data_IF_906711223473
#
_entry.id   IF_906711223473
#
_cell.length_a   1.000
_cell.length_b   1.000
_cell.length_c   1.000
_cell.angle_alpha   90.00
_cell.angle_beta   90.00
_cell.angle_gamma   90.00
#
_symmetry.space_group_name_H-M   'P 1'
#
loop_
_entity.id
_entity.type
_entity.pdbx_description
1 polymer ?
#
# COMPACT_ATOMS: atom_id res chain seq x y z
N UNK A 1 22.49 -2.54 -0.97
CA UNK A 1 21.27 -1.66 -0.60
C UNK A 1 20.92 -0.41 -1.42
N UNK A 2 21.95 0.10 -1.81
CA UNK A 2 21.69 1.55 -2.23
C UNK A 2 21.41 1.39 -3.84
N UNK A 3 21.00 0.41 -4.86
CA UNK A 3 20.91 0.69 -6.09
C UNK A 3 19.10 0.49 -6.12
N UNK A 4 18.32 -0.17 -5.34
CA UNK A 4 16.84 0.11 -5.62
C UNK A 4 16.54 1.77 -5.43
N UNK A 5 17.45 2.27 -4.65
CA UNK A 5 16.89 3.65 -4.19
C UNK A 5 17.21 4.65 -5.66
N UNK A 6 17.90 4.65 -6.12
CA UNK A 6 18.60 4.89 -7.31
C UNK A 6 17.28 4.92 -8.83
N UNK A 7 16.63 4.20 -8.56
CA UNK A 7 15.29 4.48 -9.71
C UNK A 7 14.13 5.01 -8.75
N UNK A 8 14.48 6.76 -8.35
CA UNK A 8 13.22 7.31 -8.24
C UNK A 8 11.88 6.65 -8.73
N UNK A 9 11.45 5.57 -8.38
CA UNK A 9 10.43 5.51 -8.88
C UNK A 9 9.21 5.92 -8.57
N UNK A 10 8.43 6.46 -8.81
CA UNK A 10 6.96 7.31 -7.95
C UNK A 10 6.37 6.29 -7.62
N UNK A 11 5.93 5.84 -6.30
CA UNK A 11 5.15 5.07 -5.76
C UNK A 11 3.14 5.63 -5.81
N UNK A 12 2.83 4.44 -6.49
CA UNK A 12 1.49 4.99 -6.77
C UNK A 12 0.38 4.43 -5.47
N UNK A 13 0.60 3.22 -5.30
CA UNK A 13 -0.45 2.67 -4.08
C UNK A 13 0.66 2.31 -2.65
N UNK A 14 0.80 2.27 -1.88
CA UNK A 14 0.86 1.43 -0.98
C UNK A 14 -0.19 0.51 -0.43
N UNK A 15 0.21 -0.63 -0.33
CA UNK A 15 -0.26 -1.59 0.47
C UNK A 15 0.06 -2.14 1.74
N UNK A 16 -0.59 -2.31 3.33
CA UNK A 16 -0.33 -3.14 3.93
C UNK A 16 -0.98 -4.16 4.51
N UNK A 17 -0.75 -5.31 5.02
CA UNK A 17 -1.36 -5.96 5.82
C UNK A 17 -2.04 -5.48 7.06
N UNK A 18 -3.32 -5.80 8.09
CA UNK A 18 -3.67 -5.21 9.04
C UNK A 18 -2.63 -5.45 10.00
N UNK A 19 -2.34 -6.66 10.47
CA UNK A 19 -1.31 -7.24 11.02
C UNK A 19 -0.14 -6.84 11.19
N UNK A 20 0.56 -5.54 10.41
CA UNK A 20 1.67 -5.53 10.59
C UNK A 20 1.81 -4.55 11.19
N UNK A 21 2.80 -4.89 12.12
CA UNK A 21 3.54 -4.31 13.38
C UNK A 21 3.29 -2.82 13.59
N UNK A 22 3.30 -2.22 14.62
CA UNK A 22 2.30 -0.91 15.26
C UNK A 22 3.27 -0.07 14.87
N UNK A 23 4.60 -0.12 15.05
CA UNK A 23 5.47 0.68 14.57
C UNK A 23 6.15 0.59 13.05
N UNK A 24 6.10 -0.41 12.34
CA UNK A 24 6.56 -0.36 11.13
C UNK A 24 4.68 -0.16 10.41
N UNK A 25 3.98 -0.35 10.47
CA UNK A 25 2.80 0.00 9.93
C UNK A 25 2.77 1.85 9.87
N UNK A 26 2.89 2.25 11.12
CA UNK A 26 2.77 3.75 11.60
C UNK A 26 3.99 4.54 10.74
N UNK A 27 4.99 4.17 10.35
CA UNK A 27 5.66 4.62 9.38
C UNK A 27 5.63 4.51 7.74
N UNK A 28 4.53 3.47 7.50
CA UNK A 28 4.14 3.01 5.90
C UNK A 28 2.69 4.60 6.02
N UNK A 29 2.11 4.58 7.00
CA UNK A 29 0.97 5.74 6.81
C UNK A 29 1.72 6.86 6.92
N UNK A 30 2.67 7.40 7.77
CA UNK A 30 3.07 8.63 7.50
C UNK A 30 3.61 8.61 6.16
N UNK A 31 4.43 8.21 5.40
CA UNK A 31 5.21 8.30 4.05
C UNK A 31 4.07 8.48 3.21
N UNK A 32 2.88 7.30 3.11
CA UNK A 32 1.47 7.30 2.49
C UNK A 32 1.19 8.81 2.65
N UNK A 33 0.70 9.32 4.16
CA UNK A 33 0.69 10.63 4.12
C UNK A 33 1.21 11.83 3.49
N UNK A 34 2.45 11.55 3.98
CA UNK A 34 3.18 13.16 3.58
C UNK A 34 3.49 13.26 2.43
N UNK A 35 3.57 11.88 1.53
CA UNK A 35 3.75 12.11 0.22
C UNK A 35 2.22 12.02 -0.94
N UNK A 36 0.69 11.94 0.05
CA UNK A 36 -0.56 12.00 -0.96
C UNK A 36 -0.10 10.92 -2.06
N UNK A 37 0.17 9.94 -1.40
CA UNK A 37 0.08 8.20 -1.52
C UNK A 37 -0.94 7.56 -1.25
N UNK A 38 -1.95 7.20 -2.01
CA UNK A 38 -2.92 6.17 -1.52
C UNK A 38 -3.12 4.85 -0.61
N UNK A 39 -2.95 4.64 0.61
CA UNK A 39 -2.89 3.77 1.29
C UNK A 39 -4.11 2.69 1.85
N UNK A 40 -3.55 1.08 1.04
CA UNK A 40 -5.36 0.89 1.29
C UNK A 40 -4.31 -0.52 2.18
N UNK A 41 -5.19 -0.92 3.43
CA UNK A 41 -5.08 -1.85 4.62
C UNK A 41 -5.71 -3.23 4.30
N UNK A 42 -5.00 -4.00 3.64
CA UNK A 42 -5.80 -5.85 2.88
C UNK A 42 -5.70 -6.47 4.44
N UNK A 43 -6.23 -7.15 4.54
CA UNK A 43 -6.57 -8.50 5.33
C UNK A 43 -5.19 -8.85 5.42
N UNK A 44 -4.91 -9.37 7.15
CA UNK A 44 -3.80 -10.33 7.04
C UNK A 44 -3.24 -11.18 6.07
N UNK A 45 -2.36 -11.29 5.95
CA UNK A 45 -1.59 -12.43 4.84
C UNK A 45 -2.13 -12.05 3.23
N UNK A 46 -3.78 -10.88 2.90
CA UNK A 46 -3.59 -10.86 1.65
C UNK A 46 -2.61 -10.48 0.69
N UNK A 47 -1.99 -9.57 1.32
CA UNK A 47 -0.76 -9.36 0.34
C UNK A 47 0.32 -10.61 0.08
N UNK A 48 1.19 -11.08 1.00
CA UNK A 48 1.68 -12.55 0.83
C UNK A 48 1.01 -13.46 0.08
N UNK A 49 -0.08 -13.69 0.09
CA UNK A 49 -0.92 -14.89 -0.85
C UNK A 49 -0.98 -14.08 -2.32
N UNK A 50 -1.32 -12.97 -2.59
CA UNK A 50 -1.29 -11.91 -3.75
C UNK A 50 -0.21 -12.10 -4.61
N UNK A 51 1.36 -11.76 -3.78
CA UNK A 51 2.30 -11.93 -4.13
C UNK A 51 2.87 -12.97 -4.34
N UNK A 52 2.19 -14.78 -4.03
CA UNK A 52 2.72 -15.61 -4.00
C UNK A 52 4.45 -15.45 -3.33
N UNK A 53 4.00 -14.83 -2.27
CA UNK A 53 5.37 -14.57 -1.56
C UNK A 53 5.20 -15.09 -0.24
N UNK A 54 6.06 -15.59 0.36
CA UNK A 54 6.01 -16.00 2.17
C UNK A 54 6.34 -14.40 2.95
N UNK A 55 6.05 -14.41 4.08
CA UNK A 55 6.03 -13.19 5.32
C UNK A 55 6.18 -11.57 4.44
N UNK A 56 5.37 -11.24 3.26
CA UNK A 56 5.42 -10.13 2.64
C UNK A 56 4.02 -9.43 3.41
N UNK A 57 3.58 -8.41 4.04
CA UNK A 57 3.15 -7.35 4.55
C UNK A 57 2.86 -6.10 3.93
N UNK A 58 3.74 -5.50 3.06
CA UNK A 58 3.48 -4.24 2.85
C UNK A 58 4.28 -4.35 1.54
N UNK A 59 3.28 -3.95 0.58
CA UNK A 59 4.11 -3.84 -0.69
C UNK A 59 3.94 -1.98 -1.29
N UNK A 60 4.39 -1.74 -2.58
CA UNK A 60 4.42 -0.28 -2.40
C UNK A 60 4.55 -0.90 -4.28
N UNK A 61 3.64 0.04 -5.17
CA UNK A 61 3.20 -0.15 -6.03
C UNK A 61 3.90 0.94 -7.37
N UNK A 62 4.70 1.16 -8.37
CA UNK A 62 5.08 1.80 -8.86
C UNK A 62 4.80 2.00 -10.03
N UNK A 63 3.32 1.24 -10.23
CA UNK A 63 3.11 1.18 -11.53
C UNK A 63 1.78 1.73 -11.63
N UNK A 64 1.86 2.80 -11.99
CA UNK A 64 0.48 3.91 -11.99
C UNK A 64 -1.29 3.01 -12.35
N UNK A 65 -0.94 2.12 -13.86
CA UNK A 65 -2.10 1.68 -14.21
C UNK A 65 -2.59 -0.06 -13.13
N UNK A 66 -1.39 -0.44 -12.49
CA UNK A 66 -1.99 -1.48 -11.47
C UNK A 66 -2.42 -0.55 -10.54
N UNK A 67 -1.88 0.45 -10.10
CA UNK A 67 -2.81 1.10 -8.74
C UNK A 67 -3.83 1.70 -8.78
N UNK A 68 -4.04 2.18 -10.05
CA UNK A 68 -5.46 2.52 -10.37
C UNK A 68 -6.63 1.28 -10.86
N UNK A 69 -5.76 0.38 -11.16
CA UNK A 69 -6.39 -1.01 -11.30
C UNK A 69 -7.38 -1.41 -10.11
N UNK A 70 -6.36 -1.47 -9.26
CA UNK A 70 -6.48 -2.04 -7.58
C UNK A 70 -7.33 -0.67 -6.90
N UNK A 71 -7.45 0.51 -7.15
CA UNK A 71 -8.34 1.32 -6.42
C UNK A 71 -9.70 1.97 -6.97
N UNK A 72 -9.75 1.06 -8.36
CA UNK A 72 -10.89 0.91 -9.30
C UNK A 72 -11.86 -0.02 -8.38
N UNK A 73 -11.28 -1.46 -8.40
CA UNK A 73 -11.77 -2.63 -7.68
C UNK A 73 -12.26 -2.50 -6.43
N UNK A 74 -11.45 -1.90 -5.60
CA UNK A 74 -11.64 -1.85 -4.25
C UNK A 74 -12.82 -1.01 -3.62
N UNK A 75 -13.27 0.08 -5.05
CA UNK A 75 -14.69 0.73 -5.04
C UNK A 75 -15.72 -0.04 -4.83
N UNK A 76 -15.31 -1.10 -5.25
CA UNK A 76 -16.52 -2.55 -4.67
C UNK A 76 -16.66 -2.83 -3.37
N UNK A 77 -16.13 -2.70 -2.53
CA UNK A 77 -15.41 -3.29 -1.33
C UNK A 77 -15.75 -2.48 -0.51
N UNK A 78 -14.66 -1.84 -0.14
CA UNK A 78 -14.15 -0.68 1.38
C UNK A 78 -13.95 0.88 0.96
N UNK A 79 -15.14 1.70 0.61
CA UNK A 79 -15.02 2.81 1.01
C UNK A 79 -14.98 3.58 2.38
N UNK A 80 -13.17 3.20 2.68
CA UNK A 80 -13.40 4.32 4.00
C UNK A 80 -13.20 5.65 3.47
N UNK A 81 -14.74 6.58 3.88
CA UNK A 81 -15.23 7.63 3.65
C UNK A 81 -14.18 8.07 4.86
N UNK A 82 -13.74 9.01 3.75
CA UNK A 82 -12.71 10.19 4.24
C UNK A 82 -13.74 11.35 4.34
N UNK A 83 -14.48 11.29 5.72
CA UNK A 83 -15.83 12.25 5.32
C UNK A 83 -14.65 13.76 6.14
N UNK A 84 -15.09 14.49 4.93
CA UNK A 84 -14.68 16.09 5.69
C UNK A 84 -15.71 16.35 6.31
N UNK A 85 -15.96 16.88 7.39
CA UNK A 85 -16.87 17.69 8.71
C UNK A 85 -16.06 19.18 8.52
#
# INVERSE_FOLDING_TARGET
>A
MDELLAAKKRVYLIMRDADMGGSSARKADRKAQSENIPLLICKSGEIARAVHKENVKLIALTSNELADAILRSDKSGIITEVESE
#
